data_IF_795831772273
#
_entry.id   IF_795831772273
#
_cell.length_a   1.000
_cell.length_b   1.000
_cell.length_c   1.000
_cell.angle_alpha   90.00
_cell.angle_beta   90.00
_cell.angle_gamma   90.00
#
_symmetry.space_group_name_H-M   'P 1'
#
loop_
_entity.id
_entity.type
_entity.pdbx_description
1 polymer ?
#
# COMPACT_ATOMS: atom_id res chain seq x y z
N UNK A 1 -17.77 2.08 -17.29
CA UNK A 1 -18.13 1.14 -16.51
C UNK A 1 -17.45 0.19 -16.24
N UNK A 2 -17.42 -0.22 -14.79
CA UNK A 2 -15.38 -0.55 -14.20
C UNK A 2 -15.81 -2.47 -14.13
N UNK A 3 -14.99 -2.62 -15.13
CA UNK A 3 -14.46 -4.13 -14.85
C UNK A 3 -14.15 -4.52 -14.16
N UNK A 4 -15.25 -5.01 -12.72
CA UNK A 4 -14.48 -5.92 -11.83
C UNK A 4 -13.82 -7.34 -11.67
N UNK A 5 -14.17 -7.72 -12.38
CA UNK A 5 -13.25 -9.11 -12.80
C UNK A 5 -11.37 -9.21 -12.95
N UNK A 6 -11.38 -7.94 -13.04
CA UNK A 6 -9.72 -7.33 -13.18
C UNK A 6 -9.59 -6.62 -12.09
N UNK A 7 -10.02 -6.26 -11.46
CA UNK A 7 -9.69 -5.10 -10.03
C UNK A 7 -9.02 -6.45 -9.25
N UNK A 8 -9.37 -7.52 -8.68
CA UNK A 8 -8.84 -8.05 -7.75
C UNK A 8 -8.08 -9.28 -8.08
N UNK A 9 -6.50 -9.71 -7.59
CA UNK A 9 -5.99 -10.59 -8.08
C UNK A 9 -6.60 -12.43 -7.78
N UNK A 10 -7.05 -11.99 -6.26
CA UNK A 10 -8.22 -13.36 -5.81
C UNK A 10 -9.49 -12.54 -5.48
N UNK A 11 -10.57 -13.54 -6.08
CA UNK A 11 -12.06 -13.24 -5.63
C UNK A 11 -12.88 -14.48 -6.03
N UNK A 12 -13.69 -14.33 -4.83
CA UNK A 12 -14.61 -15.45 -4.63
C UNK A 12 -16.42 -14.49 -4.50
N UNK A 13 -16.52 -13.58 -5.62
CA UNK A 13 -18.07 -13.13 -5.65
C UNK A 13 -18.73 -14.59 -5.18
N UNK A 14 -20.44 -13.17 -4.73
CA UNK A 14 -21.50 -13.56 -5.31
C UNK A 14 -22.34 -13.48 -5.81
N UNK A 15 -23.60 -13.97 -6.15
CA UNK A 15 -24.11 -13.84 -7.18
C UNK A 15 -24.73 -12.11 -7.19
N UNK A 16 -24.58 -11.77 -8.14
CA UNK A 16 -24.74 -9.68 -7.74
C UNK A 16 -26.24 -9.70 -7.88
N UNK A 17 -26.52 -8.71 -7.40
CA UNK A 17 -27.57 -7.76 -7.12
C UNK A 17 -28.42 -7.73 -8.14
N UNK A 18 -29.90 -7.67 -8.26
CA UNK A 18 -30.57 -7.58 -8.97
C UNK A 18 -30.93 -5.98 -9.17
N UNK A 19 -31.73 -5.07 -10.09
CA UNK A 19 -32.23 -3.69 -9.81
C UNK A 19 -32.85 -3.82 -8.85
N UNK A 20 -34.21 -4.83 -9.04
CA UNK A 20 -35.32 -4.43 -8.04
C UNK A 20 -34.42 -4.86 -6.06
N UNK A 21 -33.28 -5.79 -6.03
CA UNK A 21 -32.65 -5.61 -4.68
C UNK A 21 -32.22 -4.28 -4.26
N UNK A 22 -31.16 -3.76 -5.50
CA UNK A 22 -30.77 -2.44 -5.51
C UNK A 22 -31.68 -1.44 -4.89
N UNK A 23 -32.96 -0.95 -5.46
CA UNK A 23 -34.05 0.22 -5.48
C UNK A 23 -34.33 -0.27 -4.06
N UNK A 24 -34.29 -1.70 -3.35
CA UNK A 24 -35.00 -1.62 -2.27
C UNK A 24 -33.64 -1.41 -1.28
N UNK A 25 -32.74 -1.90 -1.53
CA UNK A 25 -31.50 -0.87 -0.62
C UNK A 25 -31.35 -0.03 -0.40
N UNK A 26 -31.22 1.05 -1.85
CA UNK A 26 -31.14 2.07 -1.57
C UNK A 26 -32.25 2.96 -0.99
N UNK A 27 -33.28 2.38 -1.15
CA UNK A 27 -34.45 3.32 -0.26
C UNK A 27 -34.75 2.73 1.16
N UNK A 28 -33.80 1.71 1.47
CA UNK A 28 -34.34 1.37 3.22
C UNK A 28 -32.77 1.74 3.85
N UNK A 29 -31.92 1.75 3.40
CA UNK A 29 -30.45 1.87 4.23
C UNK A 29 -30.52 2.58 4.81
N UNK A 30 -30.59 4.16 4.52
CA UNK A 30 -30.28 4.88 5.35
C UNK A 30 -31.86 5.41 6.39
N UNK A 31 -33.13 5.13 6.28
CA UNK A 31 -34.19 5.33 7.02
C UNK A 31 -33.76 5.20 8.55
N UNK A 32 -34.67 6.05 9.66
CA UNK A 32 -34.58 5.76 10.99
C UNK A 32 -34.74 4.67 10.93
N UNK A 33 -34.20 4.27 12.59
CA UNK A 33 -34.15 2.10 12.73
C UNK A 33 -36.11 2.28 13.28
N UNK A 34 -36.39 1.14 12.78
CA UNK A 34 -37.39 0.51 13.21
C UNK A 34 -37.85 0.16 14.82
N UNK A 35 -38.89 0.25 14.87
CA UNK A 35 -39.28 -0.61 16.37
C UNK A 35 -38.52 -1.83 16.92
N UNK A 36 -38.85 -2.48 15.48
CA UNK A 36 -37.68 -3.83 16.05
C UNK A 36 -36.54 -3.84 15.91
N UNK A 37 -36.07 -3.17 15.11
CA UNK A 37 -34.70 -2.28 15.33
C UNK A 37 -34.19 -2.38 16.58
N UNK A 38 -34.57 -1.25 17.02
CA UNK A 38 -34.60 -0.69 18.63
C UNK A 38 -34.86 -1.71 19.51
N UNK A 39 -35.90 -2.38 19.59
CA UNK A 39 -36.02 -3.37 20.25
C UNK A 39 -34.55 -4.83 20.37
N UNK A 40 -34.25 -4.72 19.19
CA UNK A 40 -33.33 -6.03 19.07
C UNK A 40 -32.23 -4.73 19.64
N UNK A 41 -31.50 -4.18 19.26
CA UNK A 41 -30.72 -3.05 20.18
C UNK A 41 -30.53 -3.26 21.34
N UNK A 42 -31.18 -2.73 21.99
CA UNK A 42 -31.65 -2.61 23.48
C UNK A 42 -31.96 -3.61 24.02
N UNK A 43 -32.14 -5.10 23.81
CA UNK A 43 -32.52 -6.06 24.10
C UNK A 43 -30.36 -6.67 24.14
N UNK A 44 -29.13 -6.32 23.44
CA UNK A 44 -28.18 -6.52 23.50
C UNK A 44 -26.81 -5.63 24.13
N UNK A 45 -27.77 -4.35 24.85
CA UNK A 45 -27.17 -3.80 25.82
C UNK A 45 -26.42 -4.18 26.68
N UNK A 46 -25.31 -3.99 27.50
CA UNK A 46 -25.12 -4.86 28.86
C UNK A 46 -23.83 -3.81 28.83
N UNK A 47 -24.08 -3.95 30.60
CA UNK A 47 -22.89 -2.41 31.52
C UNK A 47 -21.71 -3.73 31.10
N UNK A 48 -20.45 -2.68 30.58
CA UNK A 48 -19.25 -3.36 30.40
C UNK A 48 -18.35 -3.45 31.56
N UNK A 49 -18.49 -2.49 32.85
CA UNK A 49 -18.04 -2.16 33.95
C UNK A 49 -18.20 -3.84 34.61
N UNK A 50 -17.25 -4.28 35.66
CA UNK A 50 -17.66 -5.32 36.36
C UNK A 50 -17.69 -4.83 37.66
N UNK A 51 -18.89 -5.04 38.39
CA UNK A 51 -19.52 -4.67 39.44
C UNK A 51 -18.66 -3.87 40.80
N UNK A 52 -17.61 -4.31 40.73
CA UNK A 52 -16.54 -3.51 41.90
C UNK A 52 -15.61 -2.15 41.05
N UNK A 53 -16.60 -1.72 39.43
CA UNK A 53 -15.68 -0.67 38.77
C UNK A 53 -16.43 0.50 39.56
N UNK A 54 -15.67 1.40 39.83
CA UNK A 54 -16.41 2.29 40.30
C UNK A 54 -17.80 3.12 39.45
N UNK A 55 -17.03 3.02 37.84
CA UNK A 55 -18.45 3.14 36.87
C UNK A 55 -19.30 1.98 36.83
N UNK A 56 -19.45 1.48 37.29
CA UNK A 56 -20.71 0.27 37.42
C UNK A 56 -22.06 1.35 37.14
N UNK A 57 -21.82 1.64 38.61
CA UNK A 57 -23.06 2.66 39.18
C UNK A 57 -23.39 3.81 38.21
N UNK A 58 -22.89 4.01 37.03
CA UNK A 58 -23.36 5.39 36.71
C UNK A 58 -23.47 5.11 34.80
N UNK A 59 -23.11 3.57 34.58
CA UNK A 59 -23.16 3.20 33.00
C UNK A 59 -24.94 3.04 33.22
N UNK A 60 -25.37 3.92 32.14
CA UNK A 60 -26.96 4.10 31.34
C UNK A 60 -26.79 3.38 29.96
N UNK A 61 -27.63 2.73 29.29
CA UNK A 61 -27.97 2.20 27.98
C UNK A 61 -28.34 3.70 27.24
N UNK A 62 -27.38 3.79 26.14
CA UNK A 62 -27.92 4.30 24.80
C UNK A 62 -29.01 4.56 24.36
N UNK A 63 -29.59 5.31 23.51
CA UNK A 63 -31.26 5.25 23.31
C UNK A 63 -30.73 5.20 21.09
N UNK A 64 -30.92 4.08 21.15
CA UNK A 64 -31.27 3.91 19.58
C UNK A 64 -32.13 4.26 18.72
N UNK A 65 -32.93 5.02 19.31
CA UNK A 65 -33.64 5.70 18.22
C UNK A 65 -33.10 7.16 17.81
N UNK A 66 -32.14 7.62 18.77
CA UNK A 66 -31.59 9.09 18.49
C UNK A 66 -30.41 8.52 17.71
N UNK A 67 -29.93 7.52 16.78
CA UNK A 67 -29.27 7.26 16.26
C UNK A 67 -29.57 7.88 14.92
N UNK A 68 -28.22 8.66 14.55
CA UNK A 68 -28.11 9.74 13.03
C UNK A 68 -28.11 8.70 12.10
N UNK A 69 -29.00 8.31 11.20
CA UNK A 69 -28.57 7.37 10.07
C UNK A 69 -28.35 8.20 8.96
N UNK A 70 -27.91 7.84 7.67
CA UNK A 70 -27.60 8.29 6.48
C UNK A 70 -29.03 8.44 5.66
N UNK A 71 -29.81 9.32 5.92
CA UNK A 71 -31.07 9.04 5.11
C UNK A 71 -31.09 10.22 3.73
N UNK A 72 -30.14 11.19 4.06
CA UNK A 72 -29.66 12.25 3.14
C UNK A 72 -28.61 12.02 2.17
N UNK A 73 -27.84 11.00 2.53
CA UNK A 73 -26.58 10.64 1.23
C UNK A 73 -26.71 9.49 0.97
N UNK A 74 -26.62 9.54 -0.45
CA UNK A 74 -26.34 8.43 -1.52
C UNK A 74 -25.13 7.47 -1.46
N UNK A 75 -25.73 6.11 -1.94
CA UNK A 75 -24.91 5.08 -1.93
C UNK A 75 -23.93 5.63 -3.56
N UNK A 76 -22.23 5.06 -2.76
CA UNK A 76 -21.57 5.49 -3.89
C UNK A 76 -21.65 4.63 -5.10
N UNK A 77 -21.96 5.48 -6.35
CA UNK A 77 -21.89 4.93 -7.54
C UNK A 77 -21.33 3.62 -7.97
N UNK A 78 -20.17 3.82 -7.54
CA UNK A 78 -18.58 2.82 -7.71
C UNK A 78 -19.42 1.65 -7.43
N UNK A 79 -19.42 1.51 -5.39
CA UNK A 79 -20.67 0.34 -4.71
C UNK A 79 -21.87 -0.21 -5.44
N UNK A 80 -22.35 0.85 -5.80
CA UNK A 80 -23.94 0.25 -6.59
C UNK A 80 -23.03 -0.45 -7.67
N UNK A 81 -21.62 -0.19 -8.54
CA UNK A 81 -21.42 -0.77 -9.65
C UNK A 81 -20.95 -2.58 -9.03
N UNK A 82 -20.33 -1.90 -8.13
CA UNK A 82 -19.66 -3.53 -7.18
C UNK A 82 -20.91 -4.33 -7.33
N UNK A 83 -21.69 -3.78 -6.31
CA UNK A 83 -23.19 -4.99 -5.73
C UNK A 83 -23.90 -5.31 -6.87
N UNK A 84 -23.50 -4.50 -7.97
CA UNK A 84 -24.33 -5.79 -9.61
C UNK A 84 -23.42 -6.67 -9.71
N UNK A 85 -22.29 -6.37 -9.82
CA UNK A 85 -21.46 -7.81 -10.00
C UNK A 85 -21.29 -8.87 -8.85
N UNK A 86 -21.17 -8.28 -7.47
CA UNK A 86 -21.16 -9.21 -6.36
C UNK A 86 -21.87 -8.84 -5.35
N UNK A 87 -22.91 -9.52 -4.80
CA UNK A 87 -23.54 -9.11 -3.76
C UNK A 87 -23.09 -9.50 -2.28
N UNK A 88 -21.77 -8.74 -1.81
CA UNK A 88 -20.16 -9.33 -0.93
C UNK A 88 -20.05 -10.45 -1.65
N UNK A 89 -19.00 -11.10 -0.61
CA UNK A 89 -18.17 -12.23 -1.33
C UNK A 89 -16.69 -11.66 -0.05
N UNK A 90 -15.69 -12.56 -1.14
CA UNK A 90 -14.28 -12.70 -0.18
C UNK A 90 -13.44 -11.99 -1.87
N UNK A 91 -12.56 -10.79 -1.59
CA UNK A 91 -11.63 -9.77 -2.52
C UNK A 91 -10.38 -9.81 -1.96
N UNK A 92 -9.17 -10.23 -2.60
CA UNK A 92 -7.74 -9.52 -2.40
C UNK A 92 -6.84 -9.23 -3.46
N UNK A 93 -6.43 -8.12 -2.92
CA UNK A 93 -5.10 -7.50 -3.79
C UNK A 93 -3.65 -7.65 -2.95
N UNK A 94 -2.65 -8.18 -3.07
CA UNK A 94 -1.10 -8.42 -2.17
C UNK A 94 -2.18 -9.01 -1.09
N UNK A 95 -1.60 -7.91 -0.01
CA UNK A 95 -2.28 -8.21 1.47
C UNK A 95 -3.53 -7.64 1.72
N UNK A 96 -3.81 -6.99 1.12
CA UNK A 96 -5.23 -6.28 1.40
C UNK A 96 -6.66 -6.88 1.10
N UNK A 97 -7.02 -7.56 2.01
CA UNK A 97 -8.10 -8.58 1.95
C UNK A 97 -9.78 -7.72 2.12
N UNK A 98 -10.34 -8.44 1.75
CA UNK A 98 -11.40 -7.49 1.65
C UNK A 98 -12.92 -8.46 2.22
N UNK A 99 -13.49 -8.95 2.89
CA UNK A 99 -14.65 -9.64 3.19
C UNK A 99 -15.88 -8.35 3.03
N UNK A 100 -16.50 -8.20 1.70
CA UNK A 100 -17.08 -7.37 1.39
C UNK A 100 -18.94 -7.81 1.94
N UNK A 101 -19.16 -6.57 2.03
CA UNK A 101 -20.78 -6.71 2.13
C UNK A 101 -21.34 -6.19 1.05
N UNK A 102 -22.76 -6.50 0.35
CA UNK A 102 -23.72 -6.08 -0.29
C UNK A 102 -24.68 -5.39 0.01
N UNK A 103 -25.78 -5.71 -0.38
CA UNK A 103 -27.42 -5.02 -0.08
C UNK A 103 -27.59 -5.30 1.19
N UNK A 104 -26.91 -5.57 2.26
CA UNK A 104 -26.90 -6.14 3.67
C UNK A 104 -26.66 -5.44 4.36
N UNK A 105 -25.87 -4.13 4.39
CA UNK A 105 -24.83 -3.29 5.16
C UNK A 105 -25.89 -2.42 6.37
N UNK A 106 -26.71 -2.57 5.71
CA UNK A 106 -27.92 -1.76 7.35
C UNK A 106 -27.36 -2.95 8.69
N UNK A 107 -27.70 -4.02 8.06
CA UNK A 107 -27.79 -5.35 9.23
C UNK A 107 -26.38 -5.23 10.14
N UNK A 108 -24.84 -4.69 9.35
CA UNK A 108 -23.98 -5.00 9.81
C UNK A 108 -23.72 -3.50 11.07
N UNK A 109 -24.09 -2.52 10.07
CA UNK A 109 -24.63 -0.69 10.73
C UNK A 109 -24.81 -0.97 12.37
N UNK A 110 -26.01 -1.79 12.15
CA UNK A 110 -26.99 -1.94 12.85
C UNK A 110 -26.17 -3.04 13.82
N UNK A 111 -25.82 -3.78 13.81
CA UNK A 111 -25.04 -5.08 15.00
C UNK A 111 -24.48 -4.58 15.54
N UNK A 112 -23.02 -3.96 14.71
CA UNK A 112 -21.97 -2.97 15.46
C UNK A 112 -22.12 -1.77 16.01
N UNK A 113 -23.85 -1.26 16.03
CA UNK A 113 -24.20 0.26 17.07
C UNK A 113 -23.12 1.33 15.71
N UNK A 114 -22.84 0.87 15.12
CA UNK A 114 -21.68 1.97 14.19
C UNK A 114 -21.91 3.66 14.84
N UNK A 115 -23.47 3.50 14.43
CA UNK A 115 -24.52 4.55 14.46
C UNK A 115 -24.28 5.74 15.94
N UNK A 116 -24.08 4.49 17.07
CA UNK A 116 -24.02 5.51 18.41
C UNK A 116 -22.36 5.81 18.50
N UNK A 117 -21.31 5.10 17.89
CA UNK A 117 -19.91 5.76 17.98
C UNK A 117 -19.09 6.80 16.76
N UNK A 118 -19.44 6.26 15.58
CA UNK A 118 -19.11 7.19 14.47
C UNK A 118 -20.83 7.26 13.56
N UNK A 119 -21.46 8.52 14.17
CA UNK A 119 -22.96 9.06 12.78
C UNK A 119 -22.56 9.12 11.73
N UNK A 120 -22.96 8.97 10.86
CA UNK A 120 -22.84 8.96 9.35
C UNK A 120 -21.70 8.33 8.86
N UNK A 121 -21.03 7.52 9.71
CA UNK A 121 -19.81 6.44 9.05
C UNK A 121 -20.81 5.13 8.69
N UNK A 122 -20.19 4.83 7.35
CA UNK A 122 -20.63 3.07 6.72
C UNK A 122 -20.04 2.23 6.63
N UNK A 123 -19.65 1.14 7.53
CA UNK A 123 -18.71 -0.39 7.40
C UNK A 123 -19.29 -0.83 6.03
N UNK A 124 -18.48 -1.33 4.83
CA UNK A 124 -18.70 -2.11 4.09
C UNK A 124 -17.97 -3.56 3.59
N UNK A 125 -16.82 -3.71 4.64
CA UNK A 125 -16.37 -4.78 4.63
C UNK A 125 -15.36 -4.97 6.10
N UNK A 126 -15.38 -6.46 5.84
CA UNK A 126 -14.21 -6.21 6.74
C UNK A 126 -12.90 -6.82 6.26
N UNK A 127 -11.19 -6.78 7.01
CA UNK A 127 -10.33 -7.41 6.55
C UNK A 127 -9.74 -8.63 6.66
N UNK A 128 -10.90 -9.24 7.32
CA UNK A 128 -10.67 -10.72 7.72
C UNK A 128 -9.53 -10.78 9.27
N UNK A 129 -9.17 -10.17 9.69
CA UNK A 129 -9.06 -9.34 11.25
C UNK A 129 -9.49 -8.44 12.14
N UNK A 130 -10.40 -8.24 12.01
CA UNK A 130 -11.27 -7.85 13.17
C UNK A 130 -11.26 -5.89 12.58
N UNK A 131 -10.72 -5.69 11.34
CA UNK A 131 -10.90 -3.80 11.10
C UNK A 131 -11.90 -4.02 9.71
N UNK A 132 -12.56 -2.82 10.14
CA UNK A 132 -13.92 -2.71 8.93
C UNK A 132 -13.55 -1.55 8.21
N UNK A 133 -13.66 -1.80 6.54
CA UNK A 133 -13.69 -0.50 5.72
C UNK A 133 -14.97 0.01 6.03
N UNK A 134 -14.55 1.47 6.03
CA UNK A 134 -15.89 2.38 6.13
C UNK A 134 -16.04 3.47 5.26
N UNK A 135 -17.23 3.59 4.58
CA UNK A 135 -17.35 5.53 4.30
C UNK A 135 -17.76 6.16 5.06
N UNK A 136 -16.94 7.37 4.81
CA UNK A 136 -16.99 8.46 5.70
C UNK A 136 -17.83 9.45 4.93
N UNK A 137 -19.01 9.28 5.52
CA UNK A 137 -20.29 10.52 4.81
C UNK A 137 -20.90 11.45 5.92
N UNK A 138 -19.85 11.66 7.10
CA UNK A 138 -19.85 12.86 7.76
C UNK A 138 -20.22 13.84 6.81
N UNK A 139 -19.35 14.38 5.86
CA UNK A 139 -19.39 15.55 4.81
C UNK A 139 -20.15 14.84 3.48
N UNK A 140 -20.83 15.49 2.72
CA UNK A 140 -21.78 15.57 1.67
C UNK A 140 -20.96 14.96 0.56
N UNK A 141 -21.22 14.12 -0.26
CA UNK A 141 -20.01 13.43 -1.57
C UNK A 141 -19.77 14.18 -2.27
N UNK A 142 -18.23 14.05 -2.96
CA UNK A 142 -17.59 14.55 -3.83
C UNK A 142 -18.64 14.90 -5.45
N UNK A 143 -17.67 15.61 -5.82
CA UNK A 143 -18.63 15.87 -7.32
C UNK A 143 -19.07 14.48 -8.05
N UNK A 144 -18.38 13.43 -7.79
CA UNK A 144 -18.75 12.00 -8.87
C UNK A 144 -19.55 10.97 -7.28
N UNK A 145 -20.09 11.55 -6.35
CA UNK A 145 -21.22 11.05 -6.31
C UNK A 145 -19.76 10.01 -4.67
N UNK A 146 -19.25 9.98 -4.34
CA UNK A 146 -18.03 8.81 -3.73
C UNK A 146 -17.84 9.70 -2.35
N UNK A 147 -17.45 8.78 -1.34
CA UNK A 147 -16.69 9.53 0.30
C UNK A 147 -15.19 9.03 0.24
N UNK A 148 -14.32 9.55 0.74
CA UNK A 148 -13.42 9.18 1.38
C UNK A 148 -13.40 7.55 2.55
N UNK A 149 -12.81 7.18 2.20
CA UNK A 149 -12.67 5.84 2.88
C UNK A 149 -11.76 5.69 4.10
N UNK A 150 -12.42 5.08 5.43
CA UNK A 150 -11.84 4.99 6.71
C UNK A 150 -11.47 3.80 7.35
N UNK A 151 -10.69 3.59 7.58
CA UNK A 151 -10.73 1.72 8.86
C UNK A 151 -10.73 2.18 10.32
N UNK A 152 -11.65 1.57 10.79
CA UNK A 152 -11.66 1.08 12.33
C UNK A 152 -11.41 -0.33 13.14
N UNK A 153 -11.59 0.12 14.38
CA UNK A 153 -11.86 -1.09 15.20
C UNK A 153 -12.99 -1.53 14.94
N UNK A 154 -13.39 -2.39 14.87
CA UNK A 154 -14.57 -3.16 15.05
C UNK A 154 -15.19 -3.50 16.70
N UNK A 155 -13.87 -3.62 17.49
CA UNK A 155 -14.49 -3.44 19.29
C UNK A 155 -13.83 -1.90 19.65
N UNK A 156 -13.37 -1.21 18.55
CA UNK A 156 -12.51 -0.01 19.30
C UNK A 156 -12.99 1.33 18.46
N UNK A 157 -14.34 1.55 17.99
CA UNK A 157 -15.00 2.32 16.92
C UNK A 157 -14.69 3.69 17.92
N UNK A 158 -14.47 4.49 16.98
CA UNK A 158 -13.72 6.19 17.60
C UNK A 158 -13.11 6.24 18.93
N UNK A 159 -12.50 5.39 18.95
CA UNK A 159 -12.29 5.12 20.91
C UNK A 159 -10.61 6.03 20.64
N UNK A 160 -9.84 6.58 19.34
CA UNK A 160 -9.02 7.27 19.39
C UNK A 160 -9.30 7.63 18.10
N UNK A 161 -9.56 8.79 17.87
CA UNK A 161 -9.07 9.80 16.28
C UNK A 161 -7.53 8.98 15.73
N UNK A 162 -7.30 8.87 15.90
CA UNK A 162 -5.57 8.30 15.33
C UNK A 162 -5.62 6.94 14.70
N UNK A 163 -6.81 6.15 14.89
CA UNK A 163 -6.97 4.55 14.83
C UNK A 163 -7.72 4.61 13.73
N UNK A 164 -8.90 5.43 12.85
CA UNK A 164 -9.73 5.77 11.94
C UNK A 164 -8.84 6.66 10.98
N UNK A 165 -7.67 6.28 10.13
CA UNK A 165 -6.87 7.38 8.94
C UNK A 165 -8.05 6.97 7.87
N UNK A 166 -7.55 8.08 6.91
CA UNK A 166 -8.25 7.72 5.32
C UNK A 166 -7.07 7.18 4.64
N UNK A 167 -7.74 6.25 4.12
CA UNK A 167 -6.53 5.02 3.72
C UNK A 167 -7.34 5.07 2.10
N UNK A 168 -8.36 5.83 1.32
CA UNK A 168 -8.28 5.81 0.14
C UNK A 168 -9.94 7.10 -0.31
N UNK A 169 -9.33 7.95 -1.59
CA UNK A 169 -10.10 8.65 -1.70
C UNK A 169 -11.64 8.47 -2.27
N UNK A 170 -11.72 7.34 -2.52
CA UNK A 170 -13.47 6.67 -3.23
C UNK A 170 -12.81 5.12 -2.64
N UNK A 171 -14.23 4.51 -3.35
CA UNK A 171 -14.19 2.77 -3.28
C UNK A 171 -13.38 2.23 -4.13
N UNK A 172 -13.17 2.97 -5.58
CA UNK A 172 -12.88 1.86 -6.74
C UNK A 172 -11.33 2.18 -6.13
N UNK A 173 -10.34 3.33 -5.80
CA UNK A 173 -9.06 3.22 -5.14
C UNK A 173 -8.69 2.34 -4.29
N UNK A 174 -9.55 2.33 -2.78
CA UNK A 174 -9.30 1.36 -2.03
C UNK A 174 -9.46 -0.12 -2.27
N UNK A 175 -10.08 -0.34 -3.28
CA UNK A 175 -10.32 -1.97 -4.10
C UNK A 175 -8.76 -2.17 -4.65
N UNK A 176 -8.13 -1.31 -5.46
CA UNK A 176 -6.81 -1.35 -6.24
C UNK A 176 -6.04 -1.30 -5.05
N UNK A 177 -6.23 -1.02 -3.60
CA UNK A 177 -5.10 -1.22 -3.00
C UNK A 177 -4.89 -2.18 -2.48
N UNK A 178 -3.36 -2.86 -2.28
CA UNK A 178 -2.35 -3.86 -1.99
C UNK A 178 -2.11 -4.03 -0.53
N UNK A 179 -2.34 -2.84 0.16
CA UNK A 179 -1.73 -2.84 1.45
C UNK A 179 -2.75 -3.44 2.33
N UNK A 180 -1.96 -4.10 3.56
CA UNK A 180 -2.84 -4.40 4.94
C UNK A 180 -2.73 -3.18 5.60
N UNK A 181 -4.31 -2.60 6.20
CA UNK A 181 -4.37 -1.64 7.28
C UNK A 181 -4.49 -2.26 8.21
N UNK A 182 -3.94 -3.06 8.87
CA UNK A 182 -3.56 -3.58 10.09
C UNK A 182 -2.41 -2.62 10.81
N UNK A 183 -1.74 -2.53 9.74
CA UNK A 183 -1.10 -1.49 10.04
C UNK A 183 -0.98 -0.10 10.70
N UNK A 184 -1.88 0.45 10.21
CA UNK A 184 -2.64 1.42 10.39
C UNK A 184 -2.57 1.92 12.30
N UNK A 185 -2.97 0.44 13.00
CA UNK A 185 -3.42 0.48 14.19
C UNK A 185 -2.68 0.49 14.56
N UNK A 186 -1.53 0.25 15.11
CA UNK A 186 0.21 0.37 15.15
C UNK A 186 0.44 1.50 15.68
N UNK A 187 -0.23 2.66 15.25
CA UNK A 187 1.02 3.68 14.58
C UNK A 187 1.73 3.79 13.41
N UNK A 188 1.37 2.58 12.05
CA UNK A 188 1.63 2.76 11.36
C UNK A 188 1.51 3.89 10.31
N UNK A 189 2.29 4.56 9.90
CA UNK A 189 1.66 5.60 8.58
C UNK A 189 1.56 4.96 7.28
N UNK A 190 0.29 4.20 7.00
CA UNK A 190 -0.14 4.69 5.17
C UNK A 190 0.35 5.47 4.59
N UNK A 191 0.61 5.51 3.48
CA UNK A 191 1.60 6.42 2.51
C UNK A 191 -0.32 6.39 1.48
N UNK A 192 -1.00 7.26 0.84
CA UNK A 192 -1.31 7.74 0.17
C UNK A 192 -0.75 8.02 -1.67
N UNK A 193 -1.59 7.79 -2.42
CA UNK A 193 -0.38 8.04 -3.61
C UNK A 193 -0.11 9.70 -3.59
N UNK A 194 -0.56 10.69 -3.28
CA UNK A 194 0.11 12.00 -3.22
C UNK A 194 1.05 11.94 -1.83
N UNK A 195 0.85 11.61 -1.14
CA UNK A 195 1.74 11.64 0.03
C UNK A 195 3.42 10.67 -0.74
N UNK A 196 3.05 9.53 -0.89
CA UNK A 196 4.08 9.15 -1.79
C UNK A 196 5.17 9.65 -2.40
N UNK A 197 4.53 10.57 -3.03
CA UNK A 197 5.20 11.44 -4.18
C UNK A 197 6.21 12.83 -3.16
N UNK A 198 5.87 12.89 -1.74
CA UNK A 198 6.11 14.12 -0.88
C UNK A 198 6.91 13.36 0.41
N UNK A 199 6.87 11.96 0.76
CA UNK A 199 7.49 11.84 1.86
C UNK A 199 9.00 11.40 1.59
N UNK A 200 9.35 12.04 2.68
CA UNK A 200 11.41 12.43 3.13
C UNK A 200 11.43 11.24 3.86
N UNK A 201 10.80 10.40 4.34
CA UNK A 201 10.68 9.14 5.52
C UNK A 201 10.64 7.78 4.67
N UNK A 202 11.98 6.82 4.56
CA UNK A 202 11.80 5.60 4.05
C UNK A 202 11.36 4.73 4.96
N UNK A 203 11.20 4.66 6.08
CA UNK A 203 10.64 4.02 7.14
C UNK A 203 8.97 3.53 6.18
N UNK A 204 8.16 4.37 6.46
CA UNK A 204 6.54 4.31 5.92
C UNK A 204 6.48 3.29 4.56
N UNK A 205 7.58 4.21 3.68
CA UNK A 205 7.75 3.70 2.38
C UNK A 205 8.10 2.74 2.20
N UNK A 206 9.48 1.69 2.84
CA UNK A 206 9.84 0.63 2.90
C UNK A 206 8.46 -0.43 3.33
N UNK A 207 7.31 -0.41 4.09
CA UNK A 207 6.15 -1.08 4.73
C UNK A 207 5.27 -0.95 3.64
N UNK A 208 5.42 -0.45 2.69
CA UNK A 208 4.29 -0.12 1.68
C UNK A 208 5.43 -0.83 0.01
N UNK A 209 6.55 -1.40 0.43
CA UNK A 209 7.30 -2.30 -0.57
C UNK A 209 7.47 -4.00 -0.27
N UNK A 210 7.09 -4.38 0.94
CA UNK A 210 7.62 -5.34 1.57
C UNK A 210 7.20 -6.73 0.81
N UNK A 211 6.35 -6.52 -0.41
CA UNK A 211 6.14 -7.61 -1.20
C UNK A 211 6.80 -8.33 -2.47
N UNK A 212 7.99 -7.35 -2.61
CA UNK A 212 8.85 -7.00 -3.56
C UNK A 212 10.53 -7.29 -3.15
N UNK A 213 11.12 -8.46 -2.95
CA UNK A 213 12.02 -9.34 -2.19
C UNK A 213 13.04 -8.58 -3.17
N UNK A 214 12.88 -8.65 -4.49
CA UNK A 214 14.15 -8.54 -5.23
C UNK A 214 14.22 -6.75 -5.28
N UNK A 215 13.33 -6.23 -5.48
CA UNK A 215 13.08 -4.48 -5.06
C UNK A 215 14.19 -4.22 -3.70
N UNK A 216 13.11 -4.44 -2.83
CA UNK A 216 13.77 -4.24 -1.70
C UNK A 216 15.35 -4.80 -1.08
N UNK A 217 15.79 -5.52 -2.18
CA UNK A 217 17.59 -6.19 -1.97
C UNK A 217 18.21 -5.21 -2.66
N UNK A 218 17.75 -4.74 -4.21
CA UNK A 218 18.50 -3.65 -4.56
C UNK A 218 18.20 -1.99 -4.17
N UNK A 219 17.31 -2.10 -3.50
CA UNK A 219 17.17 -0.68 -2.58
C UNK A 219 18.20 -0.92 -1.77
N UNK A 220 18.45 -1.99 -1.08
CA UNK A 220 19.41 -2.20 0.36
C UNK A 220 20.49 -2.21 -0.11
N UNK A 221 20.87 -1.90 -1.50
CA UNK A 221 22.46 -1.90 -1.88
C UNK A 221 22.82 -0.76 -1.81
N UNK A 222 23.94 -0.96 -1.06
CA UNK A 222 24.96 0.55 -0.84
C UNK A 222 25.76 1.39 -2.06
N UNK A 223 24.98 1.06 -2.73
CA UNK A 223 25.66 1.44 -4.15
C UNK A 223 25.69 2.92 -4.27
N UNK A 224 24.44 3.52 -3.44
CA UNK A 224 24.33 5.26 -3.38
C UNK A 224 25.34 6.01 -2.48
N UNK A 225 25.90 5.16 -1.51
CA UNK A 225 27.19 5.63 -0.62
C UNK A 225 28.91 4.48 -1.03
N UNK A 226 28.59 4.25 -2.49
CA UNK A 226 29.87 3.46 -2.80
C UNK A 226 30.80 4.16 -2.47
N UNK A 227 31.35 5.41 -2.71
CA UNK A 227 32.22 6.20 -2.31
C UNK A 227 32.73 6.09 -0.60
N UNK A 228 31.99 6.09 0.06
CA UNK A 228 32.17 5.46 1.47
C UNK A 228 32.35 4.18 1.61
N UNK A 229 32.49 2.88 0.93
CA UNK A 229 32.53 1.93 0.97
C UNK A 229 33.80 1.52 0.79
N UNK A 230 34.99 0.59 2.06
CA UNK A 230 35.88 1.29 2.13
C UNK A 230 36.57 -0.46 1.31
N UNK A 231 37.67 -0.69 0.48
CA UNK A 231 38.10 -1.84 0.32
C UNK A 231 37.38 -2.20 -0.74
N UNK A 232 38.14 -2.98 -1.46
CA UNK A 232 37.66 -4.06 -2.42
C UNK A 232 36.66 -4.99 -1.78
N UNK A 233 36.72 -5.61 -1.08
CA UNK A 233 35.85 -6.73 -0.18
C UNK A 233 34.56 -6.50 -0.11
N UNK A 234 34.37 -5.15 0.38
CA UNK A 234 33.05 -4.83 0.48
C UNK A 234 32.47 -4.11 -0.60
N UNK A 235 32.82 -4.01 -1.87
CA UNK A 235 32.29 -3.41 -2.60
C UNK A 235 32.05 -4.58 -3.38
N UNK A 236 32.54 -5.74 -3.32
CA UNK A 236 32.64 -7.14 -3.87
C UNK A 236 31.15 -7.96 -2.97
N UNK A 237 30.89 -7.43 -2.09
CA UNK A 237 29.44 -7.68 -1.12
C UNK A 237 28.28 -7.18 -1.89
N UNK A 238 28.43 -5.70 -2.26
CA UNK A 238 27.31 -5.28 -2.42
C UNK A 238 27.37 -5.26 -4.44
N UNK A 239 28.35 -6.03 -4.86
CA UNK A 239 27.68 -6.72 -6.11
C UNK A 239 27.45 -8.20 -5.85
N UNK A 240 27.71 -8.82 -5.12
CA UNK A 240 26.76 -9.77 -4.77
C UNK A 240 25.51 -10.19 -4.41
N UNK A 241 25.28 -9.10 -3.30
CA UNK A 241 23.86 -8.36 -3.36
C UNK A 241 23.46 -8.38 -4.37
N UNK A 242 23.61 -7.57 -5.07
CA UNK A 242 22.92 -6.80 -6.72
C UNK A 242 22.19 -8.21 -7.01
N UNK A 243 23.67 -9.14 -7.36
CA UNK A 243 23.51 -10.52 -8.39
C UNK A 243 22.04 -11.57 -7.70
N UNK A 244 22.50 -11.75 -6.31
CA UNK A 244 21.59 -12.09 -5.40
C UNK A 244 20.14 -12.10 -5.52
N UNK A 245 19.71 -10.21 -5.63
CA UNK A 245 18.53 -10.01 -6.13
C UNK A 245 17.91 -10.39 -7.28
N UNK A 246 18.93 -10.65 -8.44
CA UNK A 246 18.53 -11.03 -9.75
C UNK A 246 18.64 -13.03 -9.79
N UNK A 247 18.93 -13.39 -9.12
CA UNK A 247 18.82 -14.85 -8.95
C UNK A 247 20.09 -15.51 -9.11
N UNK A 248 21.30 -14.50 -9.33
CA UNK A 248 22.26 -15.21 -10.07
C UNK A 248 23.70 -15.72 -9.14
N UNK A 249 23.07 -15.72 -7.79
CA UNK A 249 24.38 -15.83 -6.97
C UNK A 249 23.18 -16.68 -6.03
N UNK A 250 23.61 -18.08 -5.51
CA UNK A 250 23.03 -18.72 -4.44
C UNK A 250 23.01 -17.75 -3.03
N UNK A 251 21.58 -18.46 -2.02
CA UNK A 251 21.85 -18.30 -1.10
C UNK A 251 22.72 -18.33 0.03
N UNK A 252 23.52 -19.97 -0.06
CA UNK A 252 24.55 -20.51 -0.13
C UNK A 252 25.89 -19.89 -0.01
N UNK A 253 26.02 -19.02 -1.48
CA UNK A 253 27.14 -17.67 -1.00
C UNK A 253 27.18 -16.26 -0.98
N UNK A 254 26.02 -16.34 -1.09
CA UNK A 254 25.50 -14.85 -0.21
C UNK A 254 26.04 -14.84 1.33
N UNK A 255 25.69 -16.19 1.93
CA UNK A 255 25.21 -16.27 3.41
C UNK A 255 26.84 -16.29 3.87
N UNK A 256 27.29 -16.76 2.76
CA UNK A 256 29.34 -17.37 3.01
C UNK A 256 29.76 -15.98 3.21
N UNK A 257 29.75 -15.51 2.07
CA UNK A 257 30.41 -14.09 1.96
C UNK A 257 30.18 -12.83 3.32
N UNK A 258 28.74 -12.73 3.00
CA UNK A 258 28.17 -12.20 4.91
C UNK A 258 28.91 -12.73 6.15
N UNK A 259 29.51 -13.91 6.28
CA UNK A 259 30.20 -14.13 7.39
C UNK A 259 31.65 -13.99 7.56
N UNK A 260 32.18 -13.70 5.96
CA UNK A 260 33.59 -13.45 5.79
C UNK A 260 33.48 -11.59 6.11
N UNK A 261 32.81 -10.81 5.69
CA UNK A 261 32.49 -9.41 6.26
C UNK A 261 32.22 -9.17 7.25
N UNK A 262 31.36 -9.55 7.70
CA UNK A 262 30.48 -9.27 9.11
C UNK A 262 31.65 -9.14 10.40
N UNK A 263 32.61 -10.21 10.22
CA UNK A 263 33.42 -10.35 11.53
C UNK A 263 34.45 -9.05 11.69
N UNK A 264 34.95 -8.27 10.32
CA UNK A 264 35.18 -7.30 10.53
C UNK A 264 34.57 -5.94 9.62
N UNK A 265 33.62 -5.70 9.16
CA UNK A 265 32.67 -4.80 9.04
C UNK A 265 32.61 -3.44 10.06
N UNK A 266 32.28 -4.01 11.40
CA UNK A 266 32.08 -3.22 12.65
C UNK A 266 33.54 -2.14 12.55
N UNK A 267 34.98 -2.45 12.38
CA UNK A 267 35.55 -1.50 12.86
C UNK A 267 36.22 -1.50 11.61
N UNK A 268 35.75 -1.57 10.21
CA UNK A 268 35.90 -0.85 8.67
C UNK A 268 35.06 0.14 8.74
N UNK A 269 34.00 0.35 9.22
CA UNK A 269 33.01 1.38 8.82
C UNK A 269 32.00 0.96 7.74
N UNK A 270 31.91 -0.50 7.79
CA UNK A 270 31.20 -1.29 6.15
C UNK A 270 30.17 -2.02 6.52
N UNK A 271 29.68 -1.57 7.28
CA UNK A 271 28.17 -1.94 8.24
C UNK A 271 26.91 -2.08 6.96
N UNK A 272 27.07 -0.87 6.15
CA UNK A 272 26.13 -0.89 4.86
C UNK A 272 25.71 -2.35 4.02
N UNK A 273 27.65 -2.53 3.85
CA UNK A 273 27.86 -3.58 3.07
C UNK A 273 27.65 -4.84 3.12
N UNK A 274 27.56 -5.07 4.73
CA UNK A 274 27.08 -6.22 5.34
C UNK A 274 25.39 -6.24 5.16
N UNK A 275 24.69 -5.67 5.63
CA UNK A 275 23.18 -5.29 5.92
C UNK A 275 22.65 -5.36 4.60
N UNK A 276 22.90 -5.62 3.53
CA UNK A 276 22.66 -5.48 2.05
C UNK A 276 22.51 -7.35 1.58
N UNK A 277 23.31 -7.77 2.76
CA UNK A 277 23.59 -9.79 2.30
C UNK A 277 22.71 -10.06 3.31
N UNK A 278 21.70 -9.46 4.13
CA UNK A 278 20.70 -9.55 4.51
C UNK A 278 19.76 -10.48 4.51
N UNK A 279 19.47 -11.84 5.09
CA UNK A 279 18.55 -13.18 4.47
C UNK A 279 17.43 -12.61 4.29
N UNK A 280 16.79 -11.80 5.01
CA UNK A 280 15.21 -11.03 5.06
C UNK A 280 15.33 -10.07 4.06
N UNK A 281 14.42 -9.80 3.46
CA UNK A 281 14.70 -8.28 2.19
C UNK A 281 14.26 -7.10 2.61
N UNK A 282 13.26 -7.34 3.51
CA UNK A 282 13.17 -6.29 4.41
C UNK A 282 14.02 -5.57 5.51
N UNK A 283 14.85 -6.25 6.34
CA UNK A 283 15.93 -6.36 7.05
C UNK A 283 16.64 -5.89 6.23
N UNK A 284 17.03 -6.39 5.18
CA UNK A 284 18.06 -5.68 4.26
C UNK A 284 18.18 -4.45 3.67
N UNK A 285 17.01 -4.16 3.50
CA UNK A 285 16.62 -2.93 2.95
C UNK A 285 16.37 -1.54 4.21
N UNK A 286 15.82 -2.51 5.87
CA UNK A 286 16.03 -1.09 6.36
C UNK A 286 17.28 -1.19 7.12
N UNK A 287 17.91 -2.07 7.70
CA UNK A 287 19.50 -2.03 7.97
C UNK A 287 20.61 -1.43 7.15
N UNK A 288 19.93 -1.60 5.74
CA UNK A 288 21.01 -1.12 4.57
C UNK A 288 20.77 0.49 4.69
N UNK A 289 19.40 0.84 4.47
CA UNK A 289 19.22 1.90 4.42
C UNK A 289 19.67 3.03 6.25
N UNK A 290 19.78 2.41 7.19
CA UNK A 290 19.50 3.23 8.34
C UNK A 290 21.28 3.33 8.58
N UNK A 291 21.83 2.17 8.35
CA UNK A 291 23.52 2.30 7.57
C UNK A 291 24.08 3.38 7.14
N UNK A 292 23.35 3.67 6.07
CA UNK A 292 24.21 4.30 5.20
C UNK A 292 23.81 5.91 5.56
N UNK A 293 22.63 6.25 5.98
CA UNK A 293 22.17 7.49 6.64
C UNK A 293 23.13 7.85 8.19
N UNK A 294 23.77 6.94 8.76
CA UNK A 294 24.88 7.42 9.98
C UNK A 294 26.16 7.31 8.95
N UNK A 295 26.34 6.52 8.09
CA UNK A 295 28.31 7.14 7.23
C UNK A 295 27.52 8.27 6.44
N UNK A 296 26.86 8.75 6.19
CA UNK A 296 26.33 10.77 5.34
C UNK A 296 26.32 11.06 6.20
N UNK A 297 25.69 10.85 7.69
CA UNK A 297 25.44 11.67 9.00
C UNK A 297 26.85 12.29 9.43
N UNK A 298 27.87 11.33 9.69
CA UNK A 298 28.90 10.90 10.56
C UNK A 298 28.51 10.99 12.10
N UNK A 299 27.22 10.41 12.28
CA UNK A 299 26.78 10.18 13.27
C UNK A 299 26.04 8.80 13.66
N UNK A 300 25.86 8.56 14.72
CA UNK A 300 24.97 7.16 15.14
C UNK A 300 23.96 7.97 16.06
N UNK A 301 23.34 9.16 15.88
CA UNK A 301 22.08 9.47 16.61
C UNK A 301 20.85 9.34 16.26
N UNK A 302 20.86 9.39 14.44
CA UNK A 302 19.41 9.15 14.30
C UNK A 302 18.84 10.34 14.15
N UNK A 303 19.17 11.69 14.02
CA UNK A 303 18.76 12.87 13.83
C UNK A 303 19.43 13.94 13.34
N UNK A 304 18.63 15.24 12.62
CA UNK A 304 20.00 16.23 12.68
C UNK A 304 19.63 16.74 11.30
N UNK A 305 20.20 17.51 10.56
CA UNK A 305 20.02 17.93 8.84
C UNK A 305 20.60 16.96 8.22
N UNK A 306 21.95 16.59 7.99
CA UNK A 306 22.59 15.38 7.24
C UNK A 306 21.61 14.23 7.38
N UNK A 307 21.03 13.67 8.21
CA UNK A 307 20.45 12.37 8.36
C UNK A 307 19.25 12.78 7.63
N UNK A 308 18.16 13.78 7.99
CA UNK A 308 17.37 14.40 7.16
C UNK A 308 17.35 14.05 6.12
N UNK A 309 18.69 14.79 5.32
CA UNK A 309 19.14 14.95 3.96
C UNK A 309 18.89 13.02 2.95
N UNK A 310 19.93 12.50 4.14
CA UNK A 310 20.37 11.46 3.99
C UNK A 310 18.39 10.24 3.43
N UNK A 311 18.49 10.48 4.48
CA UNK A 311 16.53 9.76 3.72
C UNK A 311 15.80 10.55 2.76
N UNK A 312 16.02 11.36 2.82
CA UNK A 312 15.16 12.31 1.81
C UNK A 312 15.72 11.66 0.33
N UNK A 313 17.60 11.61 0.20
CA UNK A 313 17.67 11.26 -0.95
C UNK A 313 17.48 9.32 -0.90
N UNK A 314 17.36 8.73 0.09
CA UNK A 314 16.79 7.31 0.27
C UNK A 314 15.46 7.14 -0.22
N UNK A 315 14.68 8.09 0.44
CA UNK A 315 12.93 8.14 -0.51
C UNK A 315 12.60 8.23 -1.69
N UNK A 316 13.90 9.19 -2.60
CA UNK A 316 13.28 9.51 -3.50
C UNK A 316 14.15 8.15 -4.31
N UNK A 317 15.24 7.44 -4.51
CA UNK A 317 15.93 6.34 -4.41
C UNK A 317 14.60 5.05 -4.39
N UNK A 318 13.94 4.53 -3.36
CA UNK A 318 13.05 3.75 -3.57
C UNK A 318 11.57 4.66 -4.23
N UNK A 319 11.51 5.76 -4.91
CA UNK A 319 10.44 6.21 -5.92
C UNK A 319 11.19 6.11 -7.55
N UNK A 320 12.38 5.93 -7.65
CA UNK A 320 12.92 5.23 -8.86
C UNK A 320 12.92 3.70 -8.64
N UNK A 321 12.85 3.18 -7.85
CA UNK A 321 12.98 1.34 -8.10
C UNK A 321 11.67 1.23 -7.90
N UNK A 322 10.48 1.47 -7.20
CA UNK A 322 9.46 0.98 -6.95
C UNK A 322 8.59 1.84 -8.07
N UNK A 323 8.78 3.46 -8.18
CA UNK A 323 7.57 4.13 -9.14
C UNK A 323 6.44 4.45 -7.45
N UNK A 324 5.59 5.24 -7.94
CA UNK A 324 4.15 5.17 -6.77
C UNK A 324 3.67 3.43 -7.01
N UNK A 325 3.53 2.94 -5.65
CA UNK A 325 2.75 1.79 -5.72
C UNK A 325 1.19 1.72 -5.86
N UNK A 326 1.00 3.30 -5.48
CA UNK A 326 -0.58 3.70 -5.43
C UNK A 326 -0.55 3.94 -7.21
N UNK A 327 0.12 4.11 -7.92
CA UNK A 327 -0.35 4.60 -9.26
C UNK A 327 0.63 3.40 -10.24
N UNK A 328 -0.11 2.18 -10.43
CA UNK A 328 0.77 1.23 -11.36
C UNK A 328 0.25 1.64 -12.44
N UNK A 329 1.94 1.80 -13.60
CA UNK A 329 1.42 1.87 -15.14
C UNK A 329 0.98 0.47 -15.51
N UNK A 330 0.44 0.60 -16.91
CA UNK A 330 -0.01 -0.64 -17.00
C UNK A 330 0.67 -0.51 -18.65
N UNK A 331 1.31 -2.14 -19.09
CA UNK A 331 2.45 -2.24 -20.32
C UNK A 331 1.17 -3.04 -21.13
N UNK A 332 1.35 -1.89 -21.98
CA UNK A 332 0.47 -3.32 -23.47
C UNK A 332 1.58 -4.15 -24.39
N UNK A 333 1.37 -5.19 -24.22
CA UNK A 333 1.75 -6.12 -24.96
C UNK A 333 2.32 -5.91 -26.21
N UNK A 334 1.24 -4.45 -27.03
CA UNK A 334 2.23 -4.38 -28.56
C UNK A 334 3.21 -3.36 -28.60
N UNK A 335 3.29 -2.89 -27.50
CA UNK A 335 4.85 -2.24 -27.32
C UNK A 335 6.03 -3.26 -27.20
N UNK A 336 6.10 -3.93 -26.92
CA UNK A 336 7.17 -5.11 -26.20
C UNK A 336 7.24 -6.31 -27.38
N UNK A 337 6.11 -6.01 -28.22
CA UNK A 337 6.53 -7.02 -29.69
C UNK A 337 6.40 -6.02 -30.98
N UNK A 338 6.26 -4.77 -30.67
CA UNK A 338 6.91 -3.63 -31.98
C UNK A 338 8.23 -4.06 -32.42
N UNK A 339 8.43 -3.85 -33.88
CA UNK A 339 9.66 -3.98 -34.30
C UNK A 339 10.68 -4.76 -34.09
N UNK A 340 10.33 -6.03 -33.98
CA UNK A 340 10.48 -7.79 -33.61
C UNK A 340 11.41 -7.74 -31.66
N UNK A 341 10.72 -6.96 -31.17
CA UNK A 341 10.85 -6.63 -29.77
C UNK A 341 12.06 -5.72 -29.17
N UNK A 342 12.17 -4.93 -29.90
CA UNK A 342 13.10 -3.68 -29.63
C UNK A 342 13.29 -3.23 -28.55
N UNK A 343 11.86 -2.73 -28.15
CA UNK A 343 11.65 -1.72 -26.43
C UNK A 343 12.40 -3.02 -25.37
N UNK A 344 11.83 -4.53 -25.28
CA UNK A 344 12.88 -5.08 -24.42
C UNK A 344 13.75 -5.27 -24.59
N UNK A 345 14.16 -5.72 -25.64
CA UNK A 345 15.67 -5.46 -26.15
C UNK A 345 16.74 -4.26 -25.50
N UNK A 346 16.23 -3.05 -26.01
CA UNK A 346 16.85 -1.97 -25.20
C UNK A 346 17.20 -2.01 -23.95
N UNK A 347 15.57 -2.24 -23.24
CA UNK A 347 15.75 -2.29 -21.95
C UNK A 347 16.24 -3.65 -21.11
N UNK A 348 16.71 -4.37 -21.80
CA UNK A 348 17.82 -5.36 -21.33
C UNK A 348 19.20 -5.08 -21.72
N UNK A 349 19.38 -4.69 -22.47
CA UNK A 349 21.17 -3.95 -22.90
C UNK A 349 21.25 -2.81 -21.56
N UNK A 350 20.43 -1.90 -21.58
CA UNK A 350 20.61 -1.11 -20.30
C UNK A 350 20.46 -1.70 -18.99
N UNK A 351 19.81 -2.57 -18.61
CA UNK A 351 19.93 -2.94 -17.20
C UNK A 351 21.65 -3.77 -17.21
N UNK A 352 21.87 -4.21 -18.62
CA UNK A 352 23.02 -5.68 -18.41
C UNK A 352 24.19 -4.75 -17.99
N UNK A 353 24.06 -3.47 -18.68
CA UNK A 353 24.92 -2.61 -18.72
C UNK A 353 25.33 -1.32 -17.46
N UNK A 354 24.15 -1.15 -17.32
CA UNK A 354 24.46 0.14 -16.06
C UNK A 354 24.24 1.41 -16.75
N UNK A 355 24.06 1.21 -18.34
CA UNK A 355 24.39 2.33 -18.99
C UNK A 355 23.01 3.42 -19.16
N UNK A 356 22.52 4.12 -18.50
CA UNK A 356 21.31 4.88 -18.26
C UNK A 356 21.12 5.87 -19.05
N UNK A 357 22.35 6.28 -19.83
CA UNK A 357 22.02 7.41 -20.49
C UNK A 357 21.57 7.18 -21.78
N UNK A 358 21.30 5.74 -22.01
CA UNK A 358 20.65 5.59 -23.03
C UNK A 358 18.94 5.30 -22.65
N UNK A 359 18.84 5.84 -21.58
CA UNK A 359 16.62 5.66 -21.66
C UNK A 359 16.37 6.58 -22.28
N UNK A 360 16.62 7.98 -22.79
CA UNK A 360 15.93 8.67 -23.35
C UNK A 360 15.60 7.53 -24.79
N UNK A 361 16.61 7.60 -25.27
CA UNK A 361 16.75 6.77 -26.49
C UNK A 361 15.36 5.27 -26.57
N UNK A 362 15.12 4.64 -24.91
CA UNK A 362 14.36 3.76 -24.75
C UNK A 362 12.87 4.35 -24.63
N UNK A 363 12.38 5.62 -24.23
CA UNK A 363 11.73 6.27 -24.26
C UNK A 363 11.06 6.84 -25.66
N UNK A 364 11.86 7.08 -26.44
CA UNK A 364 11.87 7.15 -27.97
C UNK A 364 10.81 5.80 -28.80
N UNK A 365 11.91 4.87 -28.30
CA UNK A 365 11.57 3.74 -29.12
C UNK A 365 9.73 2.99 -28.49
N UNK A 366 10.04 3.36 -26.97
CA UNK A 366 8.79 3.42 -26.83
C UNK A 366 7.45 4.07 -27.40
N UNK A 367 7.52 5.58 -27.64
CA UNK A 367 7.07 6.19 -28.07
C UNK A 367 6.53 5.83 -29.37
N UNK A 368 7.48 5.60 -30.41
CA UNK A 368 7.52 5.18 -31.53
C UNK A 368 6.56 3.89 -31.91
N UNK A 369 6.77 3.06 -30.72
CA UNK A 369 5.94 1.77 -31.04
C UNK A 369 4.38 2.19 -30.28
N UNK A 370 4.07 3.72 -29.68
CA UNK A 370 2.76 3.35 -29.60
C UNK A 370 2.50 4.32 -28.24
N UNK A 371 3.33 3.86 -27.79
CA UNK A 371 2.86 4.44 -25.65
C UNK A 371 2.51 6.44 -25.70
N UNK A 372 1.52 5.88 -25.50
CA UNK A 372 0.86 7.59 -24.71
C UNK A 372 0.87 7.61 -23.34
N UNK A 373 1.12 7.29 -22.48
CA UNK A 373 1.40 7.67 -21.05
C UNK A 373 2.42 8.16 -20.80
N UNK A 374 2.24 9.08 -20.35
CA UNK A 374 3.16 10.57 -19.70
C UNK A 374 3.92 10.13 -18.74
N UNK A 375 3.71 9.67 -17.39
CA UNK A 375 4.20 8.89 -16.78
C UNK A 375 5.68 8.34 -17.14
N UNK A 376 5.51 7.05 -17.70
CA UNK A 376 6.75 6.48 -18.31
C UNK A 376 7.61 7.54 -18.75
N UNK A 377 6.62 8.29 -20.02
CA UNK A 377 7.90 8.24 -20.50
C UNK A 377 8.46 9.75 -20.20
N UNK A 378 7.94 10.13 -19.41
CA UNK A 378 8.60 11.50 -18.66
C UNK A 378 9.84 10.81 -17.64
N UNK A 379 9.60 9.97 -17.26
CA UNK A 379 10.31 8.95 -16.37
C UNK A 379 11.79 8.79 -17.26
N UNK A 380 11.50 8.12 -18.09
CA UNK A 380 12.85 7.99 -19.19
C UNK A 380 13.42 8.83 -19.43
N UNK A 381 13.13 9.73 -19.62
CA UNK A 381 13.68 11.12 -20.24
C UNK A 381 13.93 12.31 -18.91
N UNK A 382 13.89 12.01 -17.28
CA UNK A 382 14.13 12.55 -16.57
C UNK A 382 15.88 12.94 -17.14
N UNK A 383 15.73 13.85 -16.69
CA UNK A 383 17.87 14.09 -16.55
C UNK A 383 18.69 13.49 -15.24
N UNK A 384 17.52 12.28 -14.53
CA UNK A 384 17.90 11.59 -13.07
C UNK A 384 19.03 10.85 -13.21
N UNK A 385 19.38 10.79 -11.75
CA UNK A 385 20.19 9.49 -11.82
C UNK A 385 19.62 8.41 -12.01
N UNK A 386 19.40 7.20 -12.88
CA UNK A 386 18.83 6.26 -12.27
C UNK A 386 19.82 5.42 -12.36
N UNK A 387 18.79 4.04 -11.32
CA UNK A 387 19.53 2.88 -10.68
C UNK A 387 19.18 1.52 -11.12
N UNK A 388 19.71 0.54 -11.06
CA UNK A 388 19.86 -0.93 -11.16
C UNK A 388 18.53 -0.84 -10.39
N UNK A 389 17.08 -1.77 -10.70
CA UNK A 389 15.66 -1.94 -9.98
C UNK A 389 14.74 -0.20 -10.68
N UNK A 390 15.38 0.61 -11.33
CA UNK A 390 14.26 1.30 -12.05
C UNK A 390 13.05 0.88 -12.49
N UNK A 391 11.80 1.47 -12.08
CA UNK A 391 10.69 1.13 -12.09
C UNK A 391 10.36 0.54 -13.60
N UNK A 392 10.23 1.77 -14.26
CA UNK A 392 10.30 1.81 -15.49
C UNK A 392 10.76 0.94 -16.99
N UNK A 393 12.22 0.74 -16.27
CA UNK A 393 13.22 -0.13 -17.47
C UNK A 393 12.89 -1.41 -16.87
N UNK A 394 12.31 -1.73 -15.57
CA UNK A 394 11.84 -3.37 -15.13
C UNK A 394 10.42 -3.66 -15.86
N UNK A 395 9.49 -2.83 -15.37
CA UNK A 395 8.36 -2.91 -16.58
C UNK A 395 8.44 -3.29 -17.93
N UNK A 396 9.47 -3.13 -18.62
CA UNK A 396 9.10 -3.13 -19.69
C UNK A 396 10.42 -4.12 -20.22
N UNK A 397 11.01 -5.12 -19.58
CA UNK A 397 12.16 -6.00 -19.13
C UNK A 397 11.03 -7.36 -19.05
N UNK A 398 10.10 -6.99 -17.56
CA UNK A 398 9.77 -8.23 -17.13
C UNK A 398 8.23 -8.95 -17.96
N UNK A 399 7.69 -7.70 -18.50
CA UNK A 399 6.50 -8.02 -19.27
C UNK A 399 6.75 -8.75 -20.78
N UNK A 400 7.51 -8.83 -21.15
CA UNK A 400 8.07 -9.85 -21.95
C UNK A 400 8.33 -11.59 -21.88
N UNK A 401 7.98 -11.89 -21.03
CA UNK A 401 7.73 -13.38 -19.99
C UNK A 401 6.03 -13.23 -19.56
#
# INVERSE_FOLDING_TARGET
MIDWSTVFEHATPKKGATEAEIAEFVATFGVPLTADEIARVNGTQRNPWLPTDPQYATWEPFDPAAWVMPADRPIPPSYLSFVRYSNGGSFQNGKRLFQMWGTGLREFLICYNVPQYMPLVVPFAFNGGGVMYLFDMREPPDVHGEYPIICAGAGALDFDPHESPRIAGNFLEICCGRFNVERLRFGGVVLTADQWETCADPKPMLDECEDHDRKLRLFACARRIWHLIPGERFRRAVEAAEQFADGKVTDEERRGLKKKCERVARDAGATSAVNCLSTDASSAAWNGSWSAANAEADTNRGEGPKWEAARAQQADLLREIFGNPFRPVHIDLLWLKWNNGTVPQIADRIYQTNNFSDLPVLADALEEAGCTDAEILAHLRRPNEHVRGCWALDLLRTAST
#
